data_IF_315174371307
#
_entry.id   IF_315174371307
#
_cell.length_a   1.000
_cell.length_b   1.000
_cell.length_c   1.000
_cell.angle_alpha   90.00
_cell.angle_beta   90.00
_cell.angle_gamma   90.00
#
_symmetry.space_group_name_H-M   'P 1'
#
loop_
_entity.id
_entity.type
_entity.pdbx_description
1 polymer ?
#
# COMPACT_ATOMS: atom_id res chain seq x y z
N UNK A 1 -44.33 24.50 -57.30
CA UNK A 1 -44.18 23.16 -56.79
C UNK A 1 -42.86 23.69 -55.66
N UNK A 2 -43.41 22.43 -54.77
CA UNK A 2 -42.70 22.28 -53.14
C UNK A 2 -41.04 21.48 -53.09
N UNK A 3 -40.38 22.32 -53.06
CA UNK A 3 -38.55 22.01 -52.79
C UNK A 3 -38.38 22.13 -51.31
N UNK A 4 -39.26 22.88 -50.42
CA UNK A 4 -38.68 23.36 -49.05
C UNK A 4 -39.40 22.98 -48.07
N UNK A 5 -39.77 21.58 -48.02
CA UNK A 5 -40.49 20.43 -46.91
C UNK A 5 -39.32 19.46 -46.47
N UNK A 6 -38.59 19.11 -47.48
CA UNK A 6 -38.04 17.45 -47.52
C UNK A 6 -36.52 17.91 -46.72
N UNK A 7 -35.95 18.73 -46.84
CA UNK A 7 -34.84 19.27 -45.73
C UNK A 7 -34.80 19.47 -44.23
N UNK A 8 -36.25 19.65 -43.48
CA UNK A 8 -36.29 19.45 -41.79
C UNK A 8 -36.53 18.14 -41.23
N UNK A 9 -36.94 17.57 -42.20
CA UNK A 9 -37.11 15.89 -41.72
C UNK A 9 -35.81 15.40 -41.44
N UNK A 10 -34.95 15.74 -42.74
CA UNK A 10 -33.44 14.67 -42.33
C UNK A 10 -32.98 15.27 -41.28
N UNK A 11 -33.18 16.25 -40.72
CA UNK A 11 -32.26 17.15 -39.29
C UNK A 11 -32.68 16.52 -38.31
N UNK A 12 -34.02 16.21 -37.59
CA UNK A 12 -34.33 16.10 -36.83
C UNK A 12 -34.40 14.56 -36.34
N UNK A 13 -33.49 13.68 -37.34
CA UNK A 13 -33.26 12.31 -37.24
C UNK A 13 -31.73 11.85 -36.81
N UNK A 14 -30.98 13.04 -36.64
CA UNK A 14 -29.43 13.15 -36.82
C UNK A 14 -29.30 12.96 -34.92
N UNK A 15 -30.44 13.80 -34.22
CA UNK A 15 -29.95 14.25 -32.61
C UNK A 15 -29.89 13.23 -32.04
N UNK A 16 -30.36 11.68 -32.24
CA UNK A 16 -30.60 11.08 -30.93
C UNK A 16 -29.73 9.85 -30.71
N UNK A 17 -28.57 9.72 -31.62
CA UNK A 17 -27.17 8.89 -31.85
C UNK A 17 -26.25 9.44 -31.05
N UNK A 18 -26.08 10.56 -30.66
CA UNK A 18 -25.39 10.65 -29.51
C UNK A 18 -25.22 10.12 -27.73
N UNK A 19 -25.78 8.57 -27.78
CA UNK A 19 -25.68 8.00 -26.18
C UNK A 19 -24.51 8.33 -25.53
N UNK A 20 -24.15 9.52 -25.14
CA UNK A 20 -22.83 9.26 -24.39
C UNK A 20 -22.67 7.90 -23.14
N UNK A 21 -21.96 7.50 -23.93
CA UNK A 21 -21.19 5.82 -23.74
C UNK A 21 -20.85 6.45 -22.32
N UNK A 22 -21.14 6.70 -20.89
CA UNK A 22 -20.11 7.20 -19.60
C UNK A 22 -19.72 5.68 -19.84
N UNK A 23 -18.21 5.43 -19.67
CA UNK A 23 -17.58 4.12 -18.70
C UNK A 23 -18.43 3.83 -17.67
N UNK A 24 -19.11 3.32 -16.99
CA UNK A 24 -19.45 2.98 -15.57
C UNK A 24 -18.13 2.34 -15.02
N UNK A 25 -17.25 3.25 -14.60
CA UNK A 25 -16.46 3.12 -13.99
C UNK A 25 -16.77 1.82 -12.87
N UNK A 26 -16.42 0.79 -13.51
CA UNK A 26 -16.40 -0.65 -12.45
C UNK A 26 -15.19 -0.39 -11.48
N UNK A 27 -15.85 0.40 -10.23
CA UNK A 27 -14.82 -0.52 -9.05
C UNK A 27 -14.79 -1.62 -9.27
N UNK A 28 -13.10 -2.26 -10.09
CA UNK A 28 -12.57 -3.56 -9.95
C UNK A 28 -12.42 -3.59 -8.54
N UNK A 29 -13.15 -4.93 -8.24
CA UNK A 29 -12.98 -5.35 -6.51
C UNK A 29 -12.01 -6.23 -7.22
N UNK A 30 -10.65 -5.47 -7.11
CA UNK A 30 -9.61 -6.51 -6.94
C UNK A 30 -9.51 -7.14 -5.34
N UNK A 31 -9.70 -8.54 -5.82
CA UNK A 31 -9.49 -9.28 -4.35
C UNK A 31 -8.11 -9.04 -4.32
N UNK A 32 -8.37 -8.46 -3.20
CA UNK A 32 -6.66 -8.25 -2.01
C UNK A 32 -6.56 -9.82 -1.73
N UNK A 33 -4.81 -9.58 -2.24
CA UNK A 33 -4.75 -11.21 -2.22
C UNK A 33 -3.94 -11.20 -1.18
N UNK A 34 -4.40 -11.82 0.06
CA UNK A 34 -3.40 -11.86 1.25
C UNK A 34 -2.41 -12.67 1.15
N UNK A 35 -1.25 -11.39 1.53
CA UNK A 35 0.30 -12.30 1.20
C UNK A 35 1.27 -12.28 2.26
N UNK A 36 2.22 -12.66 2.52
CA UNK A 36 3.53 -12.87 3.06
C UNK A 36 4.68 -12.05 2.62
N UNK A 37 4.78 -11.21 3.34
CA UNK A 37 6.26 -10.32 3.07
C UNK A 37 7.13 -10.39 3.99
N UNK A 38 8.47 -10.85 3.46
CA UNK A 38 9.40 -10.84 4.26
C UNK A 38 10.63 -9.68 4.32
N UNK A 39 10.78 -8.71 5.58
CA UNK A 39 12.04 -7.81 5.03
C UNK A 39 12.56 -7.00 6.14
N UNK A 40 12.94 -6.31 5.89
CA UNK A 40 13.79 -5.20 6.82
C UNK A 40 12.86 -4.18 7.33
N UNK A 41 12.69 -3.66 8.59
CA UNK A 41 12.20 -2.79 8.88
C UNK A 41 12.70 -1.04 8.99
N UNK A 42 12.02 -0.48 7.71
CA UNK A 42 12.60 1.07 7.82
C UNK A 42 11.74 1.82 8.09
N UNK A 43 12.17 3.14 8.54
CA UNK A 43 12.00 4.07 8.37
C UNK A 43 11.55 4.81 6.96
N UNK A 44 10.46 4.56 6.34
CA UNK A 44 10.61 5.48 5.10
C UNK A 44 11.03 6.78 4.95
N UNK A 45 11.34 7.84 5.71
CA UNK A 45 11.71 9.33 5.16
C UNK A 45 13.59 8.99 4.97
N UNK A 46 14.14 8.69 6.48
CA UNK A 46 15.17 8.42 5.79
C UNK A 46 15.79 7.44 4.53
N UNK A 47 15.12 6.06 4.50
CA UNK A 47 15.12 5.06 3.35
C UNK A 47 14.95 5.94 2.12
N UNK A 48 14.36 6.22 1.67
CA UNK A 48 14.14 6.92 0.27
C UNK A 48 14.57 8.30 0.16
N UNK A 49 14.71 8.95 0.82
CA UNK A 49 15.33 10.36 0.70
C UNK A 49 16.98 9.84 1.02
N UNK A 50 18.15 9.10 1.12
CA UNK A 50 19.12 8.46 1.48
C UNK A 50 19.39 7.03 1.32
N UNK A 51 18.64 6.42 1.44
CA UNK A 51 19.18 4.77 0.90
C UNK A 51 19.48 4.36 2.93
N UNK A 52 18.82 5.00 3.39
CA UNK A 52 19.77 4.26 5.00
C UNK A 52 18.78 3.27 5.59
N UNK A 53 19.46 2.24 5.73
CA UNK A 53 18.65 0.77 6.48
C UNK A 53 20.15 0.17 7.24
N UNK A 54 19.85 -0.96 7.74
CA UNK A 54 20.17 -1.72 8.33
C UNK A 54 21.10 -1.02 9.90
N UNK A 55 21.96 -2.00 10.46
CA UNK A 55 22.28 -1.75 11.76
C UNK A 55 22.91 -0.54 11.73
N UNK A 56 23.49 0.34 11.19
CA UNK A 56 24.14 1.73 11.57
C UNK A 56 22.67 2.60 11.30
N UNK A 57 21.90 2.39 10.82
CA UNK A 57 20.98 3.68 11.08
C UNK A 57 19.83 3.43 12.02
N UNK A 58 19.66 2.00 12.60
CA UNK A 58 18.93 1.44 13.94
C UNK A 58 18.52 2.64 14.72
N UNK A 59 19.50 3.48 15.56
CA UNK A 59 18.68 4.12 16.07
C UNK A 59 18.21 5.24 16.10
N UNK A 60 18.68 5.64 14.87
CA UNK A 60 17.79 7.17 13.98
C UNK A 60 16.48 6.47 13.31
N UNK A 61 16.43 5.08 12.89
CA UNK A 61 14.68 5.04 12.38
C UNK A 61 13.84 4.69 13.91
N UNK A 62 14.45 4.02 14.92
CA UNK A 62 13.85 4.05 15.85
C UNK A 62 12.97 5.36 16.89
N UNK A 63 14.37 6.57 16.46
CA UNK A 63 13.39 7.84 16.57
C UNK A 63 12.32 7.79 16.05
N UNK A 64 12.49 8.31 14.24
CA UNK A 64 11.78 8.60 13.66
C UNK A 64 10.17 8.02 13.59
N UNK A 65 10.52 6.27 13.72
CA UNK A 65 9.46 5.41 13.54
C UNK A 65 8.20 5.91 15.44
N UNK A 66 9.02 6.18 16.07
CA UNK A 66 8.49 6.44 17.60
C UNK A 66 7.83 7.79 17.16
N UNK A 67 8.23 8.98 16.61
CA UNK A 67 7.50 9.66 16.40
C UNK A 67 6.67 10.23 15.33
N UNK A 68 5.91 8.81 14.58
CA UNK A 68 5.57 8.72 13.87
C UNK A 68 5.72 8.89 12.17
N UNK A 69 7.14 8.59 11.98
CA UNK A 69 7.43 8.59 10.54
C UNK A 69 6.92 7.49 10.06
N UNK A 70 7.05 7.41 8.36
CA UNK A 70 6.08 6.02 7.76
C UNK A 70 7.00 4.83 8.22
N UNK A 71 6.33 4.15 8.68
CA UNK A 71 7.23 2.61 8.96
C UNK A 71 7.02 1.73 7.59
N UNK A 72 8.11 1.40 6.82
CA UNK A 72 8.25 0.47 5.23
C UNK A 72 9.24 -1.16 5.96
N UNK A 73 8.49 -2.10 5.10
CA UNK A 73 9.06 -3.42 4.63
C UNK A 73 10.21 -3.42 3.31
N UNK A 74 11.37 -3.58 3.35
CA UNK A 74 12.03 -3.66 2.26
C UNK A 74 12.34 -5.16 2.41
N UNK A 75 12.16 -6.00 1.28
CA UNK A 75 12.46 -7.31 0.90
C UNK A 75 13.91 -7.40 0.22
N UNK A 76 13.93 -8.36 0.32
CA UNK A 76 15.90 -8.87 -0.20
C UNK A 76 15.67 -8.55 -1.96
N UNK A 77 14.74 -8.63 -2.20
CA UNK A 77 14.92 -7.75 -3.58
C UNK A 77 14.97 -6.18 -3.91
N UNK A 78 14.93 -5.44 -2.81
CA UNK A 78 15.06 -4.08 -2.84
C UNK A 78 13.53 -3.54 -3.30
N UNK A 79 11.83 -4.16 -2.78
CA UNK A 79 11.18 -3.66 -3.22
C UNK A 79 10.33 -3.19 -1.56
N UNK A 80 9.87 -2.16 -1.95
CA UNK A 80 9.33 -1.60 -0.94
C UNK A 80 7.87 -1.42 -0.49
N UNK A 81 7.58 -2.06 0.46
CA UNK A 81 6.31 -1.88 1.55
C UNK A 81 5.66 -1.01 2.02
N UNK A 82 4.85 -0.18 2.17
CA UNK A 82 4.47 0.83 3.26
C UNK A 82 3.43 0.31 3.96
N UNK A 83 3.65 0.05 5.40
CA UNK A 83 3.14 -0.13 6.36
C UNK A 83 1.98 0.25 6.48
N UNK A 84 0.73 0.06 6.54
CA UNK A 84 -0.70 0.70 6.41
C UNK A 84 -1.29 0.43 8.38
N UNK A 85 -0.23 1.05 9.07
CA UNK A 85 -0.46 1.04 10.38
C UNK A 85 0.33 1.92 11.53
N UNK A 86 -0.35 2.11 12.43
CA UNK A 86 0.63 3.02 13.41
C UNK A 86 1.98 2.61 13.66
N UNK A 87 2.97 3.32 13.06
CA UNK A 87 4.20 3.58 12.89
C UNK A 87 5.11 2.97 14.29
N UNK A 88 4.78 3.60 15.48
CA UNK A 88 5.59 3.71 16.75
C UNK A 88 5.42 2.31 17.46
N UNK A 89 4.71 1.13 17.00
CA UNK A 89 4.58 -0.21 17.23
C UNK A 89 5.70 -1.32 16.40
N UNK A 90 6.47 -0.89 15.54
CA UNK A 90 7.43 -0.95 14.46
C UNK A 90 9.12 -0.39 14.84
N UNK A 91 8.88 0.25 15.94
CA UNK A 91 9.85 0.88 16.78
C UNK A 91 10.97 0.36 16.90
N UNK A 92 10.68 -1.00 17.58
CA UNK A 92 11.62 -1.54 18.34
C UNK A 92 12.00 -2.60 17.28
N UNK A 93 11.33 -3.25 16.04
CA UNK A 93 11.82 -3.80 15.14
C UNK A 93 12.64 -3.12 13.87
N UNK A 94 12.72 -1.55 14.20
CA UNK A 94 13.58 -1.15 13.11
C UNK A 94 15.37 -2.23 13.18
N UNK A 95 15.62 -1.81 11.70
CA UNK A 95 16.50 -2.82 11.22
C UNK A 95 16.57 -4.42 11.48
N UNK A 96 15.96 -5.07 11.94
CA UNK A 96 15.16 -6.27 11.69
C UNK A 96 14.30 -6.93 10.84
N UNK A 97 14.92 -7.79 10.67
CA UNK A 97 13.93 -8.92 9.58
C UNK A 97 12.68 -9.07 10.24
N UNK A 98 11.34 -8.91 9.75
CA UNK A 98 10.41 -9.15 10.26
C UNK A 98 9.41 -9.76 8.87
N UNK A 99 8.09 -10.98 9.37
CA UNK A 99 7.41 -11.07 8.15
C UNK A 99 6.22 -11.01 8.71
N UNK A 100 5.76 -9.94 8.02
CA UNK A 100 3.63 -9.27 7.82
C UNK A 100 3.10 -10.09 6.24
N UNK A 101 1.86 -10.64 7.22
CA UNK A 101 0.32 -11.22 6.31
C UNK A 101 -0.30 -10.09 6.89
N UNK A 102 -0.35 -10.26 5.55
CA UNK A 102 -2.09 -8.93 5.01
C UNK A 102 -2.61 -9.08 3.85
N UNK A 103 -3.34 -7.95 3.98
CA UNK A 103 -3.52 -7.19 2.14
C UNK A 103 -2.53 -6.61 1.83
N UNK A 104 -2.28 -6.77 0.34
CA UNK A 104 -1.25 -6.08 -0.35
C UNK A 104 -1.69 -5.70 -1.75
N UNK A 105 -1.47 -4.09 -1.96
CA UNK A 105 -2.02 -3.78 -2.96
C UNK A 105 -1.12 -2.43 -2.98
N UNK A 106 -0.72 -1.98 -4.44
CA UNK A 106 0.11 -1.08 -5.12
C UNK A 106 1.44 -0.43 -4.10
N UNK A 107 2.23 -1.84 -3.40
CA UNK A 107 2.94 -1.49 -2.42
C UNK A 107 3.09 -1.38 -1.37
N UNK A 108 1.73 -1.11 -1.12
CA UNK A 108 1.07 -1.23 0.38
C UNK A 108 0.72 -2.11 0.98
N UNK A 109 1.08 -2.77 2.71
CA UNK A 109 0.73 -3.88 3.24
C UNK A 109 0.04 -3.55 4.66
N UNK A 110 -1.30 -4.18 4.66
CA UNK A 110 -2.20 -3.53 5.60
C UNK A 110 -2.43 -5.20 6.33
N UNK A 111 -1.23 -5.27 7.66
CA UNK A 111 -0.88 -6.02 8.18
C UNK A 111 -1.94 -6.31 9.12
N UNK A 112 -2.71 -7.62 8.94
CA UNK A 112 -3.52 -8.57 10.25
C UNK A 112 -2.77 -9.74 10.97
N UNK A 113 -1.27 -10.27 10.49
CA UNK A 113 -0.43 -11.04 11.51
C UNK A 113 1.08 -10.45 11.38
N UNK A 114 2.23 -11.08 11.94
CA UNK A 114 2.93 -10.63 11.96
C UNK A 114 4.25 -11.44 12.95
N UNK A 115 5.46 -11.67 12.55
CA UNK A 115 5.93 -12.64 13.23
C UNK A 115 7.63 -12.25 13.65
N UNK A 116 8.37 -12.47 14.23
CA UNK A 116 9.75 -11.70 14.76
C UNK A 116 10.47 -13.26 14.58
N UNK A 117 11.65 -13.20 14.54
CA UNK A 117 12.86 -14.23 14.42
C UNK A 117 13.75 -14.20 15.81
N UNK A 118 13.16 -15.23 16.45
CA UNK A 118 13.57 -15.62 17.75
C UNK A 118 14.75 -16.80 17.64
N UNK A 119 15.82 -16.73 17.88
CA UNK A 119 16.70 -17.67 17.54
C UNK A 119 16.80 -18.67 15.90
N UNK A 120 16.13 -19.64 15.89
CA UNK A 120 16.31 -19.96 14.18
C UNK A 120 14.90 -20.26 13.77
N UNK A 121 13.32 -19.42 14.69
CA UNK A 121 12.57 -19.79 14.71
C UNK A 121 11.84 -18.51 14.45
N UNK A 122 10.25 -18.57 13.92
CA UNK A 122 9.62 -17.47 13.50
C UNK A 122 8.64 -17.39 15.04
N UNK A 123 8.42 -16.55 15.20
CA UNK A 123 7.51 -16.33 16.42
C UNK A 123 6.55 -15.24 16.39
N UNK A 124 5.28 -15.60 16.30
CA UNK A 124 4.09 -14.53 16.02
C UNK A 124 4.15 -13.61 16.83
N UNK A 125 4.13 -12.23 17.08
CA UNK A 125 3.83 -11.12 17.21
C UNK A 125 2.55 -10.69 17.31
N UNK A 126 1.85 -10.45 18.62
CA UNK A 126 0.36 -9.78 18.61
C UNK A 126 0.29 -8.72 18.33
N UNK A 127 -0.62 -8.35 17.33
CA UNK A 127 -1.21 -6.89 16.69
C UNK A 127 -2.41 -6.23 17.17
N UNK A 128 -2.17 -4.96 17.39
CA UNK A 128 -3.45 -4.11 17.47
C UNK A 128 -3.51 -3.11 16.30
N UNK A 129 -4.79 -3.10 15.79
CA UNK A 129 -4.54 -2.15 14.29
C UNK A 129 -3.55 -2.37 13.59
N UNK A 130 -3.23 -3.52 13.53
CA UNK A 130 -1.83 -3.94 12.44
C UNK A 130 -0.65 -3.45 12.99
N UNK A 131 -0.43 -2.69 14.22
CA UNK A 131 1.02 -2.57 14.64
C UNK A 131 1.24 -3.49 15.78
N UNK A 132 2.43 -3.86 15.78
CA UNK A 132 2.83 -4.33 17.33
C UNK A 132 2.69 -3.08 18.64
N UNK A 133 2.65 -3.90 20.02
CA UNK A 133 2.55 -3.22 20.78
C UNK A 133 4.26 -2.65 21.19
N UNK A 134 4.05 -1.22 21.50
CA UNK A 134 5.95 -0.74 21.43
C UNK A 134 6.21 -1.42 22.50
N UNK A 135 7.41 -1.78 22.19
CA UNK A 135 8.38 -2.30 23.99
C UNK A 135 9.02 -1.29 24.30
#
# INVERSE_FOLDING_TARGET
MNKKKTSFVLFLLFSIAFGVLYPKNQATNQKTKDSQIEGEVVDLTCYISRGLSGAGHRSCAIRCLTRGAPAGLVDQDGNIFVIIAPSPGYASYAAQTIRLSGSVEDGRISPNKMEEMTGKNWAEVTLQGGSPKPK
#
